data_IF_984124580428
#
_entry.id   IF_984124580428
#
_cell.length_a   1.000
_cell.length_b   1.000
_cell.length_c   1.000
_cell.angle_alpha   90.00
_cell.angle_beta   90.00
_cell.angle_gamma   90.00
#
_symmetry.space_group_name_H-M   'P 1'
#
loop_
_entity.id
_entity.type
_entity.pdbx_description
1 polymer ?
#
# COMPACT_ATOMS: atom_id res chain seq x y z
N UNK A 1 -11.46 -2.39 -2.26
CA UNK A 1 -11.75 -1.53 -0.55
C UNK A 1 -13.00 -2.64 0.06
N UNK A 2 -13.34 -3.08 -0.36
CA UNK A 2 -14.23 -3.90 0.76
C UNK A 2 -13.51 -5.24 1.37
N UNK A 3 -12.75 -5.38 0.86
CA UNK A 3 -12.00 -6.74 1.03
C UNK A 3 -11.06 -6.40 2.14
N UNK A 4 -10.13 -5.11 2.01
CA UNK A 4 -9.28 -4.17 2.40
C UNK A 4 -9.84 -3.77 4.12
N UNK A 5 -11.54 -3.37 4.04
CA UNK A 5 -11.71 -3.02 5.19
C UNK A 5 -12.71 -4.29 6.03
N UNK A 6 -12.60 -5.21 5.39
CA UNK A 6 -12.65 -6.66 6.20
C UNK A 6 -11.71 -6.91 7.09
N UNK A 7 -10.66 -6.83 5.95
CA UNK A 7 -9.54 -7.42 6.92
C UNK A 7 -9.18 -6.23 8.09
N UNK A 8 -9.23 -4.83 7.72
CA UNK A 8 -9.10 -3.75 9.03
C UNK A 8 -10.15 -3.82 9.95
N UNK A 9 -11.01 -4.45 10.06
CA UNK A 9 -12.01 -4.73 10.89
C UNK A 9 -11.73 -5.96 11.93
N UNK A 10 -11.38 -6.72 11.22
CA UNK A 10 -10.85 -8.08 11.74
C UNK A 10 -9.30 -7.86 12.28
N UNK A 11 -8.48 -7.18 12.27
CA UNK A 11 -6.83 -7.14 12.47
C UNK A 11 -7.16 -5.20 13.50
N UNK A 12 -8.04 -4.93 13.76
CA UNK A 12 -7.49 -3.83 14.20
C UNK A 12 -7.75 -3.57 15.91
N UNK A 13 -8.18 -4.80 16.47
CA UNK A 13 -8.05 -4.91 18.04
C UNK A 13 -6.72 -5.75 18.31
N UNK A 14 -6.59 -6.81 17.51
CA UNK A 14 -5.14 -6.98 17.36
C UNK A 14 -3.80 -6.06 16.83
N UNK A 15 -3.94 -5.31 16.65
CA UNK A 15 -3.43 -3.99 16.28
C UNK A 15 -3.21 -2.88 17.39
N UNK A 16 -4.53 -2.81 18.09
CA UNK A 16 -4.16 -1.96 19.02
C UNK A 16 -4.07 -2.33 20.28
N UNK A 17 -4.20 -3.57 20.62
CA UNK A 17 -3.14 -5.04 21.50
C UNK A 17 -1.66 -4.49 21.20
N UNK A 18 -1.60 -4.53 20.02
CA UNK A 18 0.17 -4.23 19.72
C UNK A 18 0.96 -3.22 19.82
N UNK A 19 -0.08 -1.94 19.63
CA UNK A 19 0.49 -1.00 19.85
C UNK A 19 0.55 -0.29 21.43
N UNK A 20 -0.45 -0.95 22.48
CA UNK A 20 -0.47 -0.76 24.00
C UNK A 20 0.81 -1.54 24.11
N UNK A 21 1.26 -2.29 23.88
CA UNK A 21 2.72 -3.16 24.10
C UNK A 21 3.29 -2.30 24.21
N UNK A 22 3.45 -1.46 23.35
CA UNK A 22 4.76 -0.41 22.54
C UNK A 22 4.60 0.81 23.56
N UNK A 23 3.46 1.23 24.40
CA UNK A 23 3.54 2.47 24.80
C UNK A 23 2.72 3.37 23.89
N UNK A 24 1.97 2.69 22.94
CA UNK A 24 1.25 3.71 21.80
C UNK A 24 -0.63 2.95 22.17
N UNK A 25 -1.13 4.05 21.66
CA UNK A 25 -2.43 4.58 22.05
C UNK A 25 -3.01 4.23 20.19
N UNK A 26 -3.59 3.59 19.88
CA UNK A 26 -4.16 3.66 18.62
C UNK A 26 -5.62 4.06 18.38
N UNK A 27 -4.85 5.18 17.72
CA UNK A 27 -6.38 6.55 17.55
C UNK A 27 -7.15 5.73 16.20
N UNK A 28 -6.92 5.37 14.98
CA UNK A 28 -7.66 5.22 13.65
C UNK A 28 -6.68 5.01 12.72
N UNK A 29 -6.77 4.57 11.80
CA UNK A 29 -6.38 3.99 10.37
C UNK A 29 -7.06 4.38 9.09
N UNK A 30 -6.11 5.21 7.93
CA UNK A 30 -6.50 5.51 6.75
C UNK A 30 -5.83 4.72 6.00
N UNK A 31 -6.91 4.00 4.73
CA UNK A 31 -5.64 3.61 4.04
C UNK A 31 -5.16 4.49 2.57
N UNK A 32 -4.11 3.94 2.23
CA UNK A 32 -3.80 4.73 0.85
C UNK A 32 -4.25 4.11 -0.12
N UNK A 33 -4.88 4.62 -1.46
CA UNK A 33 -5.30 4.01 -2.97
C UNK A 33 -5.17 2.71 -2.87
N UNK A 34 -5.29 1.98 -3.84
CA UNK A 34 -5.02 0.63 -4.12
C UNK A 34 -3.37 0.68 -4.74
N UNK A 35 -2.71 -0.17 -4.65
CA UNK A 35 -1.29 -0.35 -5.45
C UNK A 35 -1.25 -0.92 -6.63
N UNK A 36 -0.85 0.08 -7.63
CA UNK A 36 -0.44 -0.32 -9.55
C UNK A 36 1.24 -0.56 -9.65
N UNK A 37 0.97 -1.37 -10.40
CA UNK A 37 2.25 -1.13 -11.09
C UNK A 37 2.80 -0.60 -11.93
N UNK A 38 3.93 0.80 -11.90
CA UNK A 38 4.31 1.65 -13.05
C UNK A 38 5.01 0.92 -13.46
N UNK A 39 5.54 0.92 -14.64
CA UNK A 39 6.47 0.69 -16.21
C UNK A 39 7.38 1.90 -16.88
N UNK A 40 8.31 2.23 -17.00
CA UNK A 40 8.79 2.75 -18.43
C UNK A 40 8.58 2.34 -19.73
N UNK A 41 8.58 1.10 -19.22
CA UNK A 41 8.31 -0.33 -21.01
C UNK A 41 6.99 -0.96 -20.37
N UNK A 42 6.38 -1.29 -21.53
CA UNK A 42 5.18 -1.75 -22.12
C UNK A 42 5.30 -3.79 -21.16
N UNK A 43 4.52 -3.92 -20.35
CA UNK A 43 4.49 -5.27 -19.76
C UNK A 43 3.23 -6.21 -20.11
N UNK A 44 3.68 -6.76 -21.21
CA UNK A 44 2.63 -8.04 -21.73
C UNK A 44 2.93 -9.19 -21.47
N UNK A 45 3.46 -9.33 -20.57
CA UNK A 45 3.61 -11.34 -20.01
C UNK A 45 4.26 -11.09 -19.00
N UNK A 46 4.41 -12.16 -18.28
CA UNK A 46 5.41 -12.46 -16.83
C UNK A 46 6.91 -12.22 -16.99
N UNK A 47 7.38 -13.03 -18.25
CA UNK A 47 9.13 -12.49 -19.02
C UNK A 47 9.49 -11.20 -18.86
N UNK A 48 8.23 -10.28 -19.07
CA UNK A 48 9.05 -9.06 -19.14
C UNK A 48 9.21 -8.37 -17.68
N UNK A 49 8.86 -8.54 -16.69
CA UNK A 49 9.12 -8.71 -15.46
C UNK A 49 10.89 -9.11 -14.87
N UNK A 50 10.90 -10.15 -15.55
CA UNK A 50 12.28 -10.46 -15.65
C UNK A 50 13.92 -10.00 -15.58
N UNK A 51 14.31 -9.79 -14.43
CA UNK A 51 14.99 -8.49 -14.55
C UNK A 51 14.75 -7.34 -14.55
N UNK A 52 13.51 -7.35 -14.54
CA UNK A 52 13.18 -5.30 -14.54
C UNK A 52 13.89 -4.52 -13.22
N UNK A 53 14.02 -3.48 -13.05
CA UNK A 53 14.76 -3.01 -12.10
C UNK A 53 13.61 -2.26 -11.44
N UNK A 54 12.96 -2.12 -10.23
CA UNK A 54 12.40 -2.41 -9.19
C UNK A 54 12.50 -1.62 -7.95
N UNK A 55 11.64 -0.34 -7.63
CA UNK A 55 11.54 0.09 -6.93
C UNK A 55 11.41 0.00 -5.41
N UNK A 56 11.58 -0.92 -4.69
CA UNK A 56 11.12 -1.57 -3.45
C UNK A 56 11.04 -0.19 -2.18
N UNK A 57 10.17 -0.49 -1.36
CA UNK A 57 10.36 0.62 -0.60
C UNK A 57 10.19 -0.01 0.83
N UNK A 58 10.05 -1.21 1.51
CA UNK A 58 9.81 -2.71 2.57
C UNK A 58 10.19 -3.60 2.22
N UNK A 59 10.02 -4.68 2.86
CA UNK A 59 10.66 -6.01 2.66
C UNK A 59 9.23 -6.95 1.98
N UNK A 60 8.50 -6.15 2.10
CA UNK A 60 6.76 -7.05 1.35
C UNK A 60 7.35 -6.33 -0.20
N UNK A 61 7.64 -5.43 -0.70
CA UNK A 61 8.13 -4.92 -2.17
C UNK A 61 9.48 -5.56 -2.26
N UNK A 62 10.31 -6.01 -1.65
CA UNK A 62 11.13 -6.48 -2.09
C UNK A 62 11.00 -8.41 -1.95
N UNK A 63 10.14 -8.97 -1.73
CA UNK A 63 9.76 -10.10 -1.58
C UNK A 63 8.74 -10.08 -3.16
N UNK A 64 7.87 -9.42 -3.40
CA UNK A 64 7.42 -9.25 -4.35
C UNK A 64 8.13 -9.15 -5.89
N UNK A 65 9.24 -8.48 -5.50
CA UNK A 65 10.12 -8.44 -7.01
C UNK A 65 10.98 -9.87 -6.83
N UNK A 66 11.35 -10.42 -5.67
CA UNK A 66 12.11 -11.77 -6.04
C UNK A 66 11.13 -12.73 -6.35
N UNK A 67 9.73 -12.85 -6.33
CA UNK A 67 8.86 -13.88 -6.51
C UNK A 67 8.76 -13.29 -8.07
N UNK A 68 8.64 -12.24 -8.68
CA UNK A 68 8.11 -11.95 -10.13
C UNK A 68 9.90 -12.08 -10.74
N UNK A 69 10.47 -12.13 -9.82
CA UNK A 69 12.27 -12.20 -10.80
C UNK A 69 12.74 -10.71 -11.15
N UNK A 70 11.75 -9.93 -11.19
CA UNK A 70 12.24 -8.42 -11.03
C UNK A 70 13.70 -8.23 -10.05
N UNK A 71 14.30 -7.38 -10.79
CA UNK A 71 15.79 -6.77 -9.37
C UNK A 71 15.52 -5.21 -8.58
N UNK A 72 15.22 -6.03 -7.06
CA UNK A 72 14.53 -4.58 -6.24
C UNK A 72 15.96 -3.86 -5.86
N UNK A 73 15.55 -2.46 -5.69
CA UNK A 73 16.31 -1.93 -5.34
C UNK A 73 16.02 -0.92 -3.92
N UNK A 74 16.04 -0.55 -2.91
CA UNK A 74 15.34 -0.11 -1.93
C UNK A 74 15.65 1.38 -2.22
N UNK A 75 14.09 2.57 -2.39
CA UNK A 75 14.66 3.60 -2.72
C UNK A 75 13.28 3.96 -2.07
N UNK A 76 13.76 5.82 -1.44
CA UNK A 76 12.87 5.77 -0.26
C UNK A 76 12.01 6.94 -1.20
N UNK A 77 10.74 7.40 -0.68
CA UNK A 77 9.87 7.81 -1.01
C UNK A 77 9.98 9.30 -1.67
N UNK A 78 11.38 10.16 -1.25
CA UNK A 78 12.03 11.37 -1.77
C UNK A 78 12.47 11.32 -2.79
N UNK A 79 13.30 10.15 -3.08
CA UNK A 79 13.93 9.74 -4.44
C UNK A 79 13.82 9.21 -5.54
N UNK A 80 11.87 8.78 -5.46
CA UNK A 80 11.52 8.28 -6.47
C UNK A 80 11.94 9.06 -8.10
N UNK A 81 11.58 10.22 -8.05
CA UNK A 81 11.83 11.11 -9.07
C UNK A 81 13.28 10.96 -9.85
N UNK A 82 13.94 11.32 -9.21
CA UNK A 82 15.65 10.51 -9.36
C UNK A 82 15.72 9.47 -9.66
N UNK A 83 15.47 8.56 -9.00
CA UNK A 83 16.00 7.00 -9.14
C UNK A 83 14.91 6.71 -10.78
N UNK A 84 13.74 7.17 -11.19
CA UNK A 84 13.53 7.03 -12.51
C UNK A 84 14.13 7.64 -13.72
N UNK A 85 14.48 9.38 -12.98
CA UNK A 85 15.26 9.78 -13.71
C UNK A 85 16.74 9.46 -14.10
N UNK A 86 17.32 8.50 -13.36
CA UNK A 86 18.33 8.51 -13.69
C UNK A 86 18.75 6.98 -14.31
N UNK A 87 17.35 6.01 -14.43
CA UNK A 87 17.59 4.70 -14.77
C UNK A 87 18.00 3.79 -13.60
N UNK A 88 17.77 4.39 -12.46
CA UNK A 88 18.83 3.45 -11.36
C UNK A 88 17.24 2.66 -10.86
N UNK A 89 16.01 2.69 -11.32
CA UNK A 89 14.63 1.88 -11.74
C UNK A 89 13.71 2.41 -12.76
N UNK A 90 13.09 1.25 -13.09
CA UNK A 90 12.33 0.97 -14.50
C UNK A 90 11.12 0.91 -13.83
N UNK A 91 10.45 0.77 -12.89
CA UNK A 91 9.09 0.16 -11.94
C UNK A 91 9.36 0.32 -11.00
N UNK A 92 7.74 0.49 -10.27
CA UNK A 92 7.74 0.37 -9.02
C UNK A 92 6.24 -0.07 -8.76
N UNK A 93 5.57 -0.45 -7.43
CA UNK A 93 3.91 -1.13 -7.19
C UNK A 93 4.19 0.08 -6.18
N UNK A 94 3.20 1.21 -6.43
CA UNK A 94 2.76 2.08 -5.27
C UNK A 94 1.30 2.79 -5.60
N UNK A 95 0.65 3.36 -5.17
CA UNK A 95 -0.83 4.14 -5.13
C UNK A 95 -0.89 5.25 -6.21
N UNK A 96 -1.78 5.29 -7.08
CA UNK A 96 -1.91 6.76 -8.16
C UNK A 96 -1.47 7.94 -7.50
N UNK A 97 -2.04 8.00 -6.11
CA UNK A 97 -1.99 9.24 -5.30
C UNK A 97 -0.10 9.79 -6.18
N UNK A 98 0.44 8.58 -5.42
CA UNK A 98 1.97 8.92 -5.53
C UNK A 98 2.54 9.25 -6.50
N UNK A 99 2.01 8.70 -7.66
CA UNK A 99 2.84 8.78 -9.36
C UNK A 99 2.00 10.45 -9.42
N UNK A 100 1.03 10.61 -9.36
CA UNK A 100 0.31 11.66 -9.46
C UNK A 100 1.26 13.09 -8.93
N UNK A 101 1.52 12.84 -7.41
CA UNK A 101 2.35 13.96 -6.86
C UNK A 101 3.60 13.93 -6.75
N UNK A 102 4.20 12.64 -7.42
CA UNK A 102 5.83 13.34 -8.33
C UNK A 102 5.54 12.99 -9.64
N UNK A 103 5.10 13.54 -10.20
CA UNK A 103 4.47 13.83 -11.77
C UNK A 103 5.35 12.82 -12.24
N UNK A 104 4.94 11.42 -12.35
CA UNK A 104 6.15 10.69 -12.36
C UNK A 104 6.13 10.36 -14.04
N UNK A 105 5.69 10.57 -14.49
CA UNK A 105 5.39 11.09 -16.32
C UNK A 105 6.55 11.95 -16.91
N UNK A 106 6.85 12.55 -16.10
CA UNK A 106 8.22 13.57 -16.29
C UNK A 106 9.58 12.66 -15.89
N UNK A 107 9.83 11.43 -15.69
CA UNK A 107 10.81 10.79 -15.35
C UNK A 107 10.47 9.62 -16.24
N UNK A 108 9.62 9.83 -17.49
CA UNK A 108 9.64 8.77 -18.53
C UNK A 108 9.01 7.49 -18.45
N UNK A 109 8.09 7.79 -16.59
CA UNK A 109 7.22 6.27 -16.68
C UNK A 109 5.84 6.80 -17.81
N UNK A 110 5.31 5.68 -18.18
CA UNK A 110 4.79 5.85 -19.56
C UNK A 110 3.46 5.13 -19.00
N UNK A 111 3.56 3.72 -18.32
CA UNK A 111 2.37 2.91 -17.88
C UNK A 111 2.03 2.97 -16.81
N UNK A 112 0.62 2.51 -16.10
CA UNK A 112 0.29 2.26 -14.55
C UNK A 112 -0.45 0.94 -14.96
N UNK A 113 -0.46 0.15 -14.33
CA UNK A 113 -1.27 -1.74 -14.38
C UNK A 113 -2.28 -1.23 -13.01
N UNK A 114 -3.13 -1.26 -13.45
CA UNK A 114 -4.20 -1.41 -12.11
C UNK A 114 -4.60 -2.84 -11.84
N UNK A 115 -3.56 -3.49 -10.54
CA UNK A 115 -3.59 -4.47 -10.05
C UNK A 115 -4.51 -4.69 -9.21
N UNK A 116 -4.17 -3.58 -8.36
CA UNK A 116 -4.95 -3.43 -6.65
C UNK A 116 -3.97 -4.10 -5.70
N UNK A 117 -3.03 -4.57 -5.80
CA UNK A 117 -2.44 -5.49 -5.41
C UNK A 117 -2.34 -5.54 -3.61
N UNK A 118 -2.61 -4.40 -3.10
CA UNK A 118 -2.88 -4.17 -1.60
C UNK A 118 -3.22 -2.96 -1.30
N UNK A 119 -3.95 -2.31 0.02
CA UNK A 119 -4.12 -1.98 0.20
C UNK A 119 -3.16 -0.66 1.46
N UNK A 120 -1.86 -0.59 1.73
CA UNK A 120 -1.57 0.20 2.80
C UNK A 120 -2.34 0.76 3.61
N UNK A 121 -1.41 0.83 5.18
CA UNK A 121 -2.71 2.09 6.35
C UNK A 121 -1.76 2.62 6.96
N UNK A 122 -1.89 4.06 6.59
CA UNK A 122 -1.10 5.10 7.64
C UNK A 122 -1.97 4.81 9.36
N UNK A 123 -1.25 4.37 10.38
CA UNK A 123 -2.16 4.52 11.60
C UNK A 123 -1.86 6.13 12.22
N UNK A 124 -2.75 6.73 12.87
CA UNK A 124 -2.50 7.77 13.69
C UNK A 124 -2.70 7.34 15.43
N UNK A 125 -1.87 7.11 15.44
CA UNK A 125 -1.15 6.85 17.09
C UNK A 125 -1.22 7.85 18.15
N UNK A 126 -1.01 7.92 19.38
CA UNK A 126 -0.30 9.03 20.37
C UNK A 126 0.17 8.09 21.64
N UNK A 127 1.37 8.91 21.94
CA UNK A 127 2.04 8.57 22.70
C UNK A 127 1.77 7.86 23.93
N UNK A 128 1.33 6.58 24.87
CA UNK A 128 0.89 6.59 26.25
C UNK A 128 0.41 7.16 27.07
N UNK A 129 1.62 7.90 27.71
CA UNK A 129 2.50 8.53 28.86
C UNK A 129 1.70 9.82 28.63
N UNK A 130 1.66 10.90 27.12
CA UNK A 130 1.18 11.27 27.36
C UNK A 130 -0.61 12.12 27.05
N UNK A 131 -1.04 10.72 26.94
CA UNK A 131 -2.75 10.50 26.01
C UNK A 131 -3.23 10.06 27.84
N UNK A 132 -2.49 9.43 28.78
CA UNK A 132 -2.86 9.41 30.35
C UNK A 132 -2.91 10.50 30.95
N UNK A 133 -2.29 11.56 30.57
CA UNK A 133 -1.99 12.82 30.88
C UNK A 133 -3.42 13.61 30.45
N UNK A 134 -4.20 13.57 29.68
CA UNK A 134 -5.25 13.75 29.29
C UNK A 134 -6.29 13.93 30.04
N UNK A 135 -7.80 14.48 30.13
CA UNK A 135 -8.67 13.74 31.47
C UNK A 135 -9.00 13.36 30.35
N UNK A 136 -10.31 12.59 30.78
CA UNK A 136 -10.96 11.26 30.21
C UNK A 136 -11.84 12.04 29.69
N UNK A 137 -12.99 13.31 29.46
CA UNK A 137 -13.28 13.92 28.43
C UNK A 137 -12.48 14.27 27.38
N UNK A 138 -11.58 14.96 27.66
CA UNK A 138 -10.89 15.30 25.76
C UNK A 138 -10.28 14.15 25.40
N UNK A 139 -10.49 12.97 25.81
CA UNK A 139 -9.74 11.36 25.70
C UNK A 139 -10.99 10.92 24.88
N UNK A 140 -12.31 10.95 25.03
CA UNK A 140 -13.49 10.64 24.64
C UNK A 140 -13.79 11.49 23.17
N UNK A 141 -13.21 12.78 23.56
CA UNK A 141 -13.87 13.65 22.61
C UNK A 141 -12.54 13.55 21.50
N UNK A 142 -11.37 13.35 21.20
CA UNK A 142 -10.25 12.82 20.54
C UNK A 142 -10.74 11.43 19.72
N UNK A 143 -11.21 10.66 20.38
CA UNK A 143 -11.78 9.28 19.87
C UNK A 143 -12.98 9.29 19.34
N UNK A 144 -13.72 10.79 19.53
CA UNK A 144 -15.04 10.81 18.94
C UNK A 144 -14.63 11.44 17.16
N UNK A 145 -13.91 12.36 17.60
CA UNK A 145 -13.30 12.89 16.32
C UNK A 145 -12.35 12.06 15.21
N UNK A 146 -11.53 11.08 16.21
CA UNK A 146 -10.91 9.97 15.22
C UNK A 146 -11.66 9.20 14.07
N UNK A 147 -13.13 9.15 14.70
CA UNK A 147 -13.86 8.03 14.25
C UNK A 147 -14.45 8.87 12.59
N UNK A 148 -14.94 9.99 12.95
CA UNK A 148 -15.09 10.80 12.26
C UNK A 148 -13.99 11.47 11.41
N UNK A 149 -12.74 11.16 11.28
CA UNK A 149 -11.56 11.45 10.38
C UNK A 149 -11.27 9.90 9.62
N UNK A 150 -11.65 9.17 10.67
CA UNK A 150 -11.37 7.44 9.81
C UNK A 150 -12.40 7.34 8.97
N UNK A 151 -13.58 7.97 8.81
CA UNK A 151 -14.62 7.43 8.07
C UNK A 151 -14.28 7.84 6.84
N UNK A 152 -14.06 9.43 7.02
CA UNK A 152 -13.73 10.45 5.76
C UNK A 152 -12.36 10.23 5.21
N UNK A 153 -11.43 9.72 5.92
CA UNK A 153 -10.11 9.42 5.66
C UNK A 153 -10.58 7.77 4.17
N UNK A 154 -11.10 6.85 4.70
CA UNK A 154 -11.35 5.77 3.80
C UNK A 154 -12.05 6.38 2.34
N UNK A 155 -13.24 6.99 2.71
CA UNK A 155 -14.04 7.95 1.59
C UNK A 155 -13.10 8.68 0.15
N UNK A 156 -11.96 9.71 0.97
CA UNK A 156 -11.38 10.40 0.50
C UNK A 156 -10.45 9.41 -0.28
N UNK A 157 -9.76 8.45 0.51
CA UNK A 157 -8.69 7.52 -0.35
C UNK A 157 -9.58 6.52 -1.39
N UNK A 158 -10.62 6.39 -1.14
CA UNK A 158 -11.73 5.97 -2.64
C UNK A 158 -11.88 6.69 -3.77
N UNK A 159 -12.25 7.86 -3.42
CA UNK A 159 -12.47 8.43 -4.33
C UNK A 159 -11.22 9.13 -5.26
N UNK A 160 -10.03 9.56 -4.21
CA UNK A 160 -8.09 9.87 -4.63
C UNK A 160 -8.00 8.43 -5.35
N UNK A 161 -8.27 7.14 -5.45
CA UNK A 161 -8.26 5.96 -6.12
C UNK A 161 -8.52 6.43 -7.54
N UNK A 162 -9.98 6.78 -7.53
CA UNK A 162 -9.94 7.11 -9.29
C UNK A 162 -9.99 8.20 -9.91
N UNK A 163 -9.71 9.63 -9.02
CA UNK A 163 -9.54 10.73 -9.62
C UNK A 163 -8.15 10.55 -10.03
N UNK A 164 -7.56 9.96 -9.18
CA UNK A 164 -5.70 10.49 -9.31
C UNK A 164 -5.29 9.48 -10.50
N UNK A 165 -5.84 8.24 -10.96
CA UNK A 165 -5.80 6.74 -12.14
C UNK A 165 -6.39 8.06 -13.49
N UNK A 166 -7.58 8.81 -12.99
CA UNK A 166 -7.71 9.89 -14.42
C UNK A 166 -6.84 10.93 -14.69
N UNK A 167 -6.14 11.50 -13.21
CA UNK A 167 -5.12 12.49 -13.81
C UNK A 167 -4.00 11.37 -14.61
N UNK A 168 -3.33 10.85 -14.26
CA UNK A 168 -2.30 9.82 -14.56
C UNK A 168 -2.60 9.80 -16.30
N UNK A 169 -3.93 8.98 -16.48
CA UNK A 169 -4.15 9.39 -17.65
C UNK A 169 -4.19 10.63 -18.64
N UNK A 170 -5.09 11.55 -18.16
CA UNK A 170 -4.47 12.96 -18.46
C UNK A 170 -3.12 13.49 -18.90
N UNK A 171 -2.69 13.05 -18.31
CA UNK A 171 -1.09 13.48 -18.21
C UNK A 171 -0.29 12.70 -19.34
N UNK A 172 -0.73 11.55 -19.95
CA UNK A 172 -0.46 11.08 -20.96
C UNK A 172 0.00 9.87 -20.59
N UNK A 173 -0.29 9.43 -19.65
CA UNK A 173 0.23 7.41 -19.21
C UNK A 173 -1.19 6.82 -19.78
N UNK A 174 -0.39 5.47 -20.24
CA UNK A 174 -1.58 4.60 -20.50
C UNK A 174 -1.81 3.73 -19.26
N UNK A 175 -2.67 4.27 -19.27
CA UNK A 175 -3.71 3.82 -17.60
C UNK A 175 -4.52 2.04 -17.91
N UNK A 176 -4.58 1.10 -17.83
CA UNK A 176 -4.94 -0.24 -17.33
C UNK A 176 -4.74 -1.28 -16.94
N UNK A 177 -5.49 -2.39 -17.18
CA UNK A 177 -5.20 -3.46 -16.05
C UNK A 177 -4.23 -4.65 -16.99
N UNK A 178 -3.48 -5.32 -16.05
CA UNK A 178 -2.94 -6.27 -16.86
C UNK A 178 -3.99 -7.53 -17.73
N UNK A 179 -2.92 -8.13 -18.26
CA UNK A 179 -3.89 -9.44 -19.00
C UNK A 179 -3.98 -10.73 -18.35
N UNK A 180 -4.98 -11.07 -18.56
CA UNK A 180 -4.80 -12.39 -17.86
C UNK A 180 -4.03 -13.39 -17.07
N UNK A 181 -3.13 -13.39 -17.67
CA UNK A 181 -1.85 -14.26 -17.47
C UNK A 181 -0.92 -13.21 -16.24
N UNK A 182 -0.72 -12.21 -16.57
CA UNK A 182 0.20 -11.36 -15.11
C UNK A 182 -0.59 -11.62 -14.38
N UNK A 183 -2.36 -10.93 -14.22
CA UNK A 183 -3.13 -11.45 -13.39
C UNK A 183 -3.12 -12.63 -12.33
N UNK A 184 -3.07 -13.74 -13.05
CA UNK A 184 -2.99 -15.19 -12.85
C UNK A 184 -1.26 -15.28 -11.50
N UNK A 185 -0.62 -14.52 -12.34
CA UNK A 185 0.89 -14.95 -12.03
C UNK A 185 0.70 -13.62 -10.03
N UNK A 186 0.38 -12.68 -10.33
CA UNK A 186 0.45 -12.03 -9.44
C UNK A 186 -0.31 -12.08 -8.39
N UNK A 187 -1.69 -13.15 -9.03
CA UNK A 187 -2.10 -13.83 -7.57
C UNK A 187 -1.95 -14.86 -6.67
N UNK A 188 -0.85 -15.59 -7.78
CA UNK A 188 -0.48 -16.56 -7.22
C UNK A 188 1.42 -15.76 -6.25
N UNK A 189 1.51 -14.51 -6.37
CA UNK A 189 2.74 -14.02 -5.55
C UNK A 189 1.96 -13.52 -4.11
N UNK A 190 0.68 -13.23 -4.33
CA UNK A 190 -0.42 -13.10 -3.45
C UNK A 190 -0.67 -14.30 -2.46
N UNK A 191 -0.85 -15.54 -3.12
CA UNK A 191 -0.94 -16.34 -2.40
C UNK A 191 0.22 -16.77 -1.22
N UNK A 192 1.50 -16.69 -2.19
CA UNK A 192 2.08 -17.27 -1.28
C UNK A 192 2.94 -16.32 -0.13
N UNK A 193 2.91 -15.08 -0.52
CA UNK A 193 2.91 -14.11 0.46
C UNK A 193 2.00 -14.35 2.06
N UNK A 194 0.70 -14.55 1.55
CA UNK A 194 -0.12 -14.52 2.07
C UNK A 194 -0.01 -16.13 3.91
N UNK A 195 0.65 -17.39 2.72
CA UNK A 195 1.05 -18.32 3.54
C UNK A 195 2.29 -18.04 4.60
N UNK A 196 3.21 -17.10 3.59
CA UNK A 196 4.79 -16.95 4.61
C UNK A 196 3.97 -15.97 5.89
N UNK A 197 3.31 -15.50 5.52
CA UNK A 197 2.99 -13.71 6.52
C UNK A 197 2.02 -14.94 7.64
N UNK A 198 0.79 -15.92 7.19
CA UNK A 198 0.28 -16.89 8.31
C UNK A 198 1.01 -17.32 9.44
N UNK A 199 2.53 -18.31 8.31
CA UNK A 199 3.26 -18.87 9.24
C UNK A 199 3.69 -17.92 10.73
N UNK A 200 4.40 -16.85 10.18
CA UNK A 200 5.20 -16.21 10.78
C UNK A 200 4.48 -15.00 11.84
N UNK A 201 3.13 -15.42 11.54
CA UNK A 201 2.24 -14.08 12.22
C UNK A 201 1.57 -15.07 13.55
N UNK A 202 1.54 -16.60 13.87
CA UNK A 202 1.69 -17.25 14.58
C UNK A 202 0.02 -17.09 15.30
N UNK A 203 -0.14 -17.57 16.57
CA UNK A 203 -1.62 -17.24 16.94
C UNK A 203 -2.50 -15.85 16.51
N UNK A 204 -1.53 -14.94 16.69
CA UNK A 204 -2.26 -13.34 16.34
C UNK A 204 -2.89 -13.78 15.15
N UNK A 205 -1.99 -14.35 14.14
CA UNK A 205 -2.63 -14.06 12.66
C UNK A 205 -3.68 -14.83 12.53
N UNK A 206 -3.39 -16.59 13.54
CA UNK A 206 -4.84 -17.05 13.17
C UNK A 206 -6.26 -16.60 13.56
N UNK A 207 -6.04 -15.35 14.99
CA UNK A 207 -7.23 -14.75 15.33
C UNK A 207 -7.35 -13.46 14.42
N UNK A 208 -6.73 -12.96 13.25
CA UNK A 208 -7.31 -11.82 12.57
C UNK A 208 -7.94 -13.07 11.38
N UNK A 209 -7.22 -14.50 10.94
CA UNK A 209 -7.89 -14.56 9.84
C UNK A 209 -9.10 -15.36 10.07
N UNK A 210 -9.56 -16.41 11.39
CA UNK A 210 -10.35 -16.28 11.96
C UNK A 210 -11.71 -15.45 11.86
N UNK A 211 -11.05 -14.07 11.42
CA UNK A 211 -12.13 -12.94 11.66
C UNK A 211 -12.96 -12.68 10.05
N UNK A 212 -11.44 -12.78 9.12
CA UNK A 212 -11.39 -12.37 8.12
C UNK A 212 -12.54 -12.73 6.73
#
# INVERSE_FOLDING_TARGET
>A
YGDAMKLYKASKAEIAKSLDKKGLVFLYAVPWPAQGLYSKKEINSVADLKGLKFRAYNSATVRIAELTGMAPTKIEAAEISQAFSTGAVESMITSPTTGKNKKIWENGVKYFYDIAAWFPKNMIIANKEAWNKLDKATQDLIMKEAAVAERKGWQLSKMGNKNDKKALADAGMTVGKVNAALKSHFEKVGQTMSKEWASKAGSRGQTVLSKY
#
